data_IF_280141101898
#
_entry.id   IF_280141101898
#
_cell.length_a   1.000
_cell.length_b   1.000
_cell.length_c   1.000
_cell.angle_alpha   90.00
_cell.angle_beta   90.00
_cell.angle_gamma   90.00
#
_symmetry.space_group_name_H-M   'P 1'
#
loop_
_entity.id
_entity.type
_entity.pdbx_description
1 polymer ?
#
# COMPACT_ATOMS: atom_id res chain seq x y z
N UNK A 1 -2.11 -8.28 -41.29
CA UNK A 1 -1.81 -8.72 -39.69
C UNK A 1 -0.91 -8.39 -38.78
N UNK A 2 -1.17 -7.16 -38.57
CA UNK A 2 -0.16 -6.12 -37.63
C UNK A 2 0.52 -6.55 -36.57
N UNK A 3 2.01 -7.13 -36.27
CA UNK A 3 2.87 -7.53 -35.24
C UNK A 3 2.71 -6.12 -34.49
N UNK A 4 1.76 -6.39 -33.52
CA UNK A 4 2.38 -5.53 -32.20
C UNK A 4 3.38 -6.21 -31.55
N UNK A 5 4.77 -5.68 -31.89
CA UNK A 5 5.68 -6.02 -31.23
C UNK A 5 5.82 -5.28 -29.89
N UNK A 6 5.52 -6.41 -28.49
CA UNK A 6 5.28 -6.03 -27.25
C UNK A 6 6.35 -4.84 -26.83
N UNK A 7 6.21 -3.60 -26.66
CA UNK A 7 6.97 -2.67 -26.21
C UNK A 7 8.41 -3.18 -25.24
N UNK A 8 9.55 -3.58 -25.73
CA UNK A 8 10.85 -3.66 -25.38
C UNK A 8 10.54 -3.06 -24.09
N UNK A 9 10.79 -4.18 -22.53
CA UNK A 9 10.98 -3.58 -20.98
C UNK A 9 11.84 -3.13 -20.71
N UNK A 10 11.87 -1.74 -20.26
CA UNK A 10 12.99 -1.22 -20.17
C UNK A 10 13.51 -1.80 -18.79
N UNK A 11 15.36 -1.75 -18.26
CA UNK A 11 15.39 -1.93 -17.14
C UNK A 11 15.12 -1.30 -15.51
N UNK A 12 15.28 -1.75 -14.96
CA UNK A 12 15.07 -1.07 -13.14
C UNK A 12 15.82 -0.09 -13.30
N UNK A 13 15.06 1.31 -12.30
CA UNK A 13 16.16 2.48 -12.46
C UNK A 13 17.36 1.80 -10.92
N UNK A 14 18.57 2.26 -10.99
CA UNK A 14 19.51 1.86 -9.85
C UNK A 14 18.31 2.31 -8.74
N UNK A 15 18.84 1.15 -8.10
CA UNK A 15 18.01 1.35 -6.63
C UNK A 15 18.65 2.47 -5.54
N UNK A 16 19.81 2.82 -6.14
CA UNK A 16 20.43 4.10 -5.25
C UNK A 16 19.89 5.48 -5.53
N UNK A 17 19.43 5.62 -6.80
CA UNK A 17 18.75 7.01 -7.41
C UNK A 17 17.45 7.21 -7.02
N UNK A 18 16.86 5.70 -6.99
CA UNK A 18 15.16 5.64 -7.07
C UNK A 18 15.05 5.68 -5.28
N UNK A 19 16.26 5.31 -4.33
CA UNK A 19 15.93 5.62 -2.79
C UNK A 19 15.98 7.05 -2.68
N UNK A 20 17.12 7.59 -3.21
CA UNK A 20 16.99 8.96 -3.01
C UNK A 20 16.16 9.67 -3.64
N UNK A 21 15.49 9.59 -4.08
CA UNK A 21 13.64 10.09 -5.64
C UNK A 21 13.21 9.99 -4.01
N UNK A 22 13.16 8.89 -3.65
CA UNK A 22 11.90 8.54 -2.33
C UNK A 22 12.48 9.29 -1.01
N UNK A 23 13.16 9.69 -0.75
CA UNK A 23 13.64 10.39 0.34
C UNK A 23 13.41 11.58 0.38
N UNK A 24 13.73 11.63 -1.03
CA UNK A 24 13.28 13.70 -1.52
C UNK A 24 11.90 13.53 -1.08
N UNK A 25 11.43 12.72 -1.30
CA UNK A 25 9.74 13.11 -1.62
C UNK A 25 9.12 12.82 0.00
N UNK A 26 9.97 11.93 0.22
CA UNK A 26 9.45 11.85 2.16
C UNK A 26 9.78 13.21 2.56
N UNK A 27 10.57 13.84 2.56
CA UNK A 27 11.34 15.32 3.38
C UNK A 27 10.19 16.15 2.36
N UNK A 28 10.31 16.18 1.28
CA UNK A 28 9.20 17.14 1.42
C UNK A 28 8.34 17.18 1.26
N UNK A 29 7.04 15.81 1.66
CA UNK A 29 6.17 15.76 2.53
C UNK A 29 6.05 16.34 3.63
N UNK A 30 7.38 15.95 4.28
CA UNK A 30 7.45 16.61 6.19
C UNK A 30 7.24 17.94 5.87
N UNK A 31 7.99 18.68 4.62
CA UNK A 31 8.21 20.15 5.07
C UNK A 31 7.11 20.81 4.46
N UNK A 32 6.80 20.52 3.04
CA UNK A 32 5.76 21.10 3.27
C UNK A 32 4.10 20.91 3.51
N UNK A 33 4.19 19.63 4.31
CA UNK A 33 2.84 19.17 4.85
C UNK A 33 2.17 19.28 6.16
N UNK A 34 4.17 18.69 6.59
CA UNK A 34 4.08 18.87 8.41
C UNK A 34 3.92 17.12 8.87
N UNK A 35 3.61 16.43 7.61
CA UNK A 35 3.55 14.77 8.02
C UNK A 35 4.05 14.06 6.78
N UNK A 36 4.45 12.70 7.38
CA UNK A 36 5.05 11.67 6.48
C UNK A 36 4.14 11.16 5.53
N UNK A 37 4.47 10.33 4.77
CA UNK A 37 3.54 9.13 3.68
C UNK A 37 2.89 8.51 4.81
N UNK A 38 1.41 8.04 3.97
CA UNK A 38 0.38 6.78 4.35
C UNK A 38 -0.26 6.88 3.82
N UNK A 39 -1.10 5.14 3.79
CA UNK A 39 -1.63 5.24 2.93
C UNK A 39 -3.38 4.26 3.69
N UNK A 40 -3.15 3.89 5.03
CA UNK A 40 -4.20 3.37 5.64
C UNK A 40 -5.07 4.02 5.90
N UNK A 41 -4.99 5.02 6.49
CA UNK A 41 -6.19 5.69 6.83
C UNK A 41 -7.28 6.16 5.79
N UNK A 42 -6.39 6.36 4.95
CA UNK A 42 -7.50 6.83 3.47
C UNK A 42 -8.35 5.71 3.03
N UNK A 43 -8.25 4.54 3.07
CA UNK A 43 -8.72 3.23 2.97
C UNK A 43 -9.66 3.31 3.58
N UNK A 44 -9.07 3.35 5.43
CA UNK A 44 -10.83 3.30 6.48
C UNK A 44 -11.41 3.91 6.51
N UNK A 45 -10.96 5.60 6.29
CA UNK A 45 -12.02 6.84 6.33
C UNK A 45 -12.82 6.19 5.19
N UNK A 46 -12.31 5.81 3.79
CA UNK A 46 -13.39 5.69 2.75
C UNK A 46 -14.27 4.56 3.03
N UNK A 47 -13.74 3.30 3.58
CA UNK A 47 -14.95 2.35 4.35
C UNK A 47 -15.69 2.37 5.38
N UNK A 48 -15.11 3.81 6.36
CA UNK A 48 -16.51 4.30 7.64
C UNK A 48 -16.91 5.49 7.15
N UNK A 49 -16.72 6.15 5.96
CA UNK A 49 -18.24 6.75 4.95
C UNK A 49 -18.84 5.80 4.21
N UNK A 50 -18.50 5.03 3.71
CA UNK A 50 -19.11 3.52 2.87
C UNK A 50 -19.99 3.11 4.10
N UNK A 51 -19.81 2.73 5.17
CA UNK A 51 -20.30 1.97 6.26
C UNK A 51 -21.72 3.06 6.78
N UNK A 52 -20.98 3.81 7.05
CA UNK A 52 -21.89 5.23 7.39
C UNK A 52 -23.15 5.50 6.14
N UNK A 53 -22.60 5.66 5.24
CA UNK A 53 -23.71 5.63 3.61
C UNK A 53 -24.93 4.42 3.84
N UNK A 54 -24.60 3.39 4.53
CA UNK A 54 -25.38 1.95 4.48
C UNK A 54 -26.25 1.65 5.86
N UNK A 55 -25.31 2.09 7.02
CA UNK A 55 -25.76 2.01 8.78
C UNK A 55 -25.03 3.00 9.41
N UNK A 56 -25.80 4.35 9.06
CA UNK A 56 -25.45 5.61 9.88
C UNK A 56 -25.16 5.01 12.00
N UNK A 57 -26.44 4.58 12.01
CA UNK A 57 -26.63 4.39 13.45
C UNK A 57 -25.60 3.24 14.02
N UNK A 58 -25.45 2.35 13.13
CA UNK A 58 -23.80 1.54 13.97
C UNK A 58 -22.77 1.78 13.91
N UNK A 59 -22.35 2.81 12.60
CA UNK A 59 -21.01 3.77 12.40
C UNK A 59 -20.97 4.91 13.37
N UNK A 60 -22.08 5.55 14.06
CA UNK A 60 -21.97 6.38 14.95
C UNK A 60 -21.64 5.97 16.74
N UNK A 61 -22.53 4.63 17.18
CA UNK A 61 -22.39 4.39 18.05
C UNK A 61 -21.28 3.38 18.36
N UNK A 62 -20.65 2.92 17.58
CA UNK A 62 -19.32 2.51 17.59
C UNK A 62 -18.55 2.90 18.26
N UNK A 63 -17.52 2.82 19.32
CA UNK A 63 -16.40 3.32 20.02
C UNK A 63 -14.94 3.79 18.93
N UNK A 64 -14.99 2.47 17.93
CA UNK A 64 -13.92 2.40 17.43
C UNK A 64 -14.33 3.08 16.17
N UNK A 65 -15.32 3.44 15.68
CA UNK A 65 -15.35 4.19 14.63
C UNK A 65 -16.29 5.65 14.60
N UNK A 66 -16.41 6.03 15.82
CA UNK A 66 -17.04 7.65 16.21
C UNK A 66 -15.68 8.36 15.91
N UNK A 67 -14.43 7.81 16.23
CA UNK A 67 -13.29 8.63 16.05
C UNK A 67 -13.10 9.26 14.91
N UNK A 68 -13.49 8.99 13.77
CA UNK A 68 -13.35 8.72 12.26
C UNK A 68 -14.48 9.67 11.60
N UNK A 69 -15.46 10.46 12.63
CA UNK A 69 -16.49 11.33 12.13
C UNK A 69 -16.52 12.68 12.31
N UNK A 70 -15.18 13.20 13.26
CA UNK A 70 -14.81 14.32 13.68
C UNK A 70 -15.01 15.07 11.82
N UNK A 71 -14.99 17.13 12.47
CA UNK A 71 -15.52 17.89 11.62
C UNK A 71 -14.17 17.89 10.21
N UNK A 72 -13.32 16.83 10.42
CA UNK A 72 -12.13 17.32 8.98
C UNK A 72 -12.64 16.53 7.37
N UNK A 73 -13.07 17.04 6.57
CA UNK A 73 -13.72 17.10 5.60
C UNK A 73 -12.68 16.08 5.05
N UNK A 74 -13.14 15.23 3.97
CA UNK A 74 -12.48 13.86 3.37
C UNK A 74 -11.13 14.79 2.22
N UNK A 75 -11.76 15.54 2.11
CA UNK A 75 -10.85 16.63 1.50
C UNK A 75 -9.22 17.51 1.71
N UNK A 76 -10.02 17.38 2.93
CA UNK A 76 -8.61 17.83 4.04
C UNK A 76 -7.58 16.76 4.37
N UNK A 77 -7.94 15.17 4.31
CA UNK A 77 -7.37 14.70 4.23
C UNK A 77 -6.55 14.04 3.00
N UNK A 78 -5.17 14.57 3.06
CA UNK A 78 -4.02 15.01 1.90
C UNK A 78 -3.91 13.43 1.62
N UNK A 79 -4.17 12.27 2.18
CA UNK A 79 -3.54 11.27 1.85
C UNK A 79 -4.27 10.52 1.08
N UNK A 80 -5.69 11.78 0.32
CA UNK A 80 -6.09 11.11 -0.86
C UNK A 80 -5.53 11.18 -2.13
N UNK A 81 -4.80 12.63 -2.21
CA UNK A 81 -3.86 13.21 -3.07
C UNK A 81 -2.59 12.24 -3.15
N UNK A 82 -1.98 11.72 -1.92
CA UNK A 82 -1.10 10.43 -2.27
C UNK A 82 -1.41 9.49 -2.78
N UNK A 83 -2.91 8.62 -2.19
CA UNK A 83 -2.95 7.85 -2.99
C UNK A 83 -3.13 7.62 -4.70
N UNK A 84 -3.73 8.75 -4.96
CA UNK A 84 -3.80 9.24 -6.12
C UNK A 84 -2.58 9.55 -6.95
N UNK A 85 -1.85 9.92 -6.37
CA UNK A 85 -0.75 9.97 -7.21
C UNK A 85 0.25 8.88 -7.10
N UNK A 86 0.14 8.17 -6.22
CA UNK A 86 0.99 7.18 -5.72
C UNK A 86 0.18 5.90 -7.46
N UNK A 87 -0.89 6.16 -7.63
CA UNK A 87 -1.61 5.34 -8.99
C UNK A 87 -1.21 5.93 -9.96
N UNK A 88 -1.57 6.81 -10.18
CA UNK A 88 -1.00 7.79 -11.41
C UNK A 88 0.51 7.93 -11.16
N UNK A 89 1.34 7.83 -10.53
CA UNK A 89 2.67 7.67 -10.58
C UNK A 89 3.26 6.22 -11.20
N UNK A 90 2.20 5.12 -10.36
CA UNK A 90 2.87 3.83 -10.90
C UNK A 90 2.37 3.40 -12.34
N UNK A 91 1.00 4.11 -12.97
CA UNK A 91 0.67 4.39 -14.05
C UNK A 91 1.47 4.52 -15.14
N UNK A 92 2.29 5.56 -14.60
CA UNK A 92 3.13 6.27 -15.62
C UNK A 92 4.44 5.83 -15.58
N UNK A 93 4.74 5.32 -14.02
CA UNK A 93 5.96 4.10 -14.39
C UNK A 93 5.85 2.76 -15.24
N UNK A 94 4.91 2.52 -15.01
CA UNK A 94 4.60 0.92 -15.33
C UNK A 94 4.54 1.08 -17.27
N UNK A 95 3.92 2.20 -17.81
CA UNK A 95 3.82 3.06 -19.44
C UNK A 95 5.20 3.34 -19.89
N UNK A 96 6.04 4.16 -18.99
CA UNK A 96 7.30 4.52 -19.49
C UNK A 96 8.59 3.37 -19.43
N UNK A 97 8.03 2.58 -18.36
CA UNK A 97 8.85 1.17 -18.23
C UNK A 97 8.60 0.21 -19.72
N UNK A 98 7.45 0.33 -20.25
CA UNK A 98 6.98 -0.51 -21.26
C UNK A 98 6.57 -2.03 -20.73
N UNK A 99 5.98 -1.92 -19.45
CA UNK A 99 5.40 -2.92 -18.76
C UNK A 99 4.09 -2.95 -18.27
N UNK A 100 3.20 -2.20 -18.91
CA UNK A 100 1.88 -2.08 -18.38
C UNK A 100 1.30 -3.40 -19.31
N UNK A 101 0.92 -4.24 -18.17
CA UNK A 101 0.49 -5.54 -19.31
C UNK A 101 -1.00 -6.07 -17.81
N UNK A 102 -1.89 -6.47 -18.68
CA UNK A 102 -3.39 -6.70 -17.46
C UNK A 102 -2.60 -8.22 -17.95
N UNK A 103 -2.71 -8.70 -16.50
CA UNK A 103 -2.15 -10.07 -16.08
C UNK A 103 -2.20 -10.60 -14.69
N UNK A 104 -3.06 -11.73 -14.34
CA UNK A 104 -2.81 -12.26 -13.08
C UNK A 104 -1.49 -12.91 -12.72
N UNK A 105 -0.23 -12.30 -11.91
CA UNK A 105 1.08 -12.85 -11.72
C UNK A 105 0.86 -13.86 -11.08
N UNK A 106 1.12 -15.47 -11.66
CA UNK A 106 1.05 -16.55 -10.79
C UNK A 106 1.50 -17.73 -10.95
N UNK A 107 2.48 -18.53 -9.54
CA UNK A 107 3.30 -19.48 -10.57
C UNK A 107 2.64 -20.60 -10.95
N UNK A 108 3.36 -21.41 -11.71
CA UNK A 108 3.09 -22.81 -12.80
C UNK A 108 2.45 -23.93 -11.80
N UNK A 109 2.05 -23.92 -10.90
CA UNK A 109 1.14 -24.86 -10.20
C UNK A 109 0.18 -24.10 -9.28
N UNK A 110 -0.28 -22.99 -9.93
CA UNK A 110 -1.64 -22.41 -9.30
C UNK A 110 -2.62 -22.24 -10.00
N UNK A 111 -4.03 -22.31 -9.73
CA UNK A 111 -4.64 -22.18 -10.84
C UNK A 111 -4.99 -19.77 -10.78
N UNK A 112 -5.73 -19.57 -11.75
CA UNK A 112 -5.80 -18.05 -11.55
C UNK A 112 -6.77 -17.65 -10.28
N UNK A 113 -8.05 -18.11 -9.91
CA UNK A 113 -8.58 -18.70 -8.80
C UNK A 113 -8.12 -18.99 -7.44
N UNK A 114 -7.37 -19.69 -7.56
CA UNK A 114 -6.93 -19.95 -6.12
C UNK A 114 -5.76 -18.80 -5.85
N UNK A 115 -4.68 -18.40 -6.88
CA UNK A 115 -4.16 -17.09 -6.71
C UNK A 115 -4.90 -15.77 -6.49
N UNK A 116 -5.84 -15.67 -6.77
CA UNK A 116 -6.95 -15.04 -6.44
C UNK A 116 -7.66 -14.95 -4.79
N UNK A 117 -7.61 -15.85 -4.48
CA UNK A 117 -8.36 -16.50 -3.06
C UNK A 117 -6.91 -16.09 -2.11
N UNK A 118 -5.73 -16.46 -2.53
CA UNK A 118 -4.63 -16.36 -1.46
C UNK A 118 -4.11 -14.91 -1.72
N UNK A 119 -4.45 -14.08 -2.62
CA UNK A 119 -3.79 -12.56 -2.83
C UNK A 119 -5.53 -11.79 -1.72
N UNK A 120 -6.61 -12.00 -1.91
CA UNK A 120 -7.33 -11.76 -1.34
C UNK A 120 -7.29 -11.94 0.24
N UNK A 121 -6.94 -13.37 0.58
CA UNK A 121 -6.59 -13.71 2.16
C UNK A 121 -6.02 -12.98 2.43
N UNK A 122 -4.49 -12.84 1.70
CA UNK A 122 -3.35 -11.80 2.00
C UNK A 122 -3.74 -10.22 2.39
N UNK A 123 -4.58 -9.66 1.34
CA UNK A 123 -5.00 -8.26 1.51
C UNK A 123 -5.85 -8.11 3.11
N UNK A 124 -6.97 -9.17 3.64
CA UNK A 124 -7.63 -8.77 4.29
C UNK A 124 -6.73 -9.01 6.00
N UNK A 125 -5.68 -9.95 5.94
CA UNK A 125 -4.78 -10.39 6.94
C UNK A 125 -4.02 -9.14 7.26
N UNK A 126 -3.70 -8.50 5.96
CA UNK A 126 -2.53 -7.31 6.17
C UNK A 126 -3.52 -5.91 6.43
N UNK A 127 -4.70 -5.88 6.32
CA UNK A 127 -5.52 -4.77 6.34
C UNK A 127 -5.66 -4.54 8.08
N UNK A 128 -6.21 -5.98 8.53
CA UNK A 128 -6.53 -6.20 9.87
C UNK A 128 -4.77 -6.13 10.59
N UNK A 129 -3.88 -6.64 10.20
CA UNK A 129 -2.38 -6.47 10.72
C UNK A 129 -1.99 -4.63 11.08
N UNK A 130 -2.37 -3.86 9.93
CA UNK A 130 -1.93 -2.31 9.48
C UNK A 130 -2.87 -2.25 10.72
N UNK A 131 -4.17 -2.35 11.16
CA UNK A 131 -4.59 -1.46 12.02
C UNK A 131 -4.06 -2.05 13.82
N UNK A 132 -3.75 -3.13 13.93
CA UNK A 132 -2.91 -3.72 14.69
C UNK A 132 -1.62 -2.86 15.38
N UNK A 133 -0.79 -2.96 14.07
CA UNK A 133 0.56 -1.76 14.01
C UNK A 133 0.46 -0.38 13.83
N UNK A 134 -1.23 0.17 13.81
CA UNK A 134 -1.82 1.24 13.70
C UNK A 134 -0.84 1.93 12.81
N UNK A 135 -0.57 1.61 11.53
CA UNK A 135 -0.14 1.64 10.38
C UNK A 135 0.37 0.85 9.27
N UNK A 136 0.47 1.52 7.71
CA UNK A 136 0.73 0.84 6.85
C UNK A 136 2.15 0.61 7.06
N UNK A 137 3.00 -0.38 5.95
CA UNK A 137 4.57 -0.20 5.89
C UNK A 137 4.98 1.18 5.53
N UNK A 138 4.13 2.09 4.59
CA UNK A 138 4.80 3.24 4.39
C UNK A 138 4.80 4.03 5.63
N UNK A 139 3.66 4.28 5.87
CA UNK A 139 4.19 5.09 7.48
C UNK A 139 3.90 4.78 8.63
N UNK A 140 4.68 3.23 8.70
CA UNK A 140 5.65 2.99 9.97
C UNK A 140 6.58 2.71 9.42
N UNK A 141 7.28 2.01 7.98
CA UNK A 141 8.83 1.97 7.70
C UNK A 141 8.91 3.00 7.06
N UNK A 142 8.79 3.88 6.22
CA UNK A 142 9.25 5.27 5.95
C UNK A 142 9.47 6.17 6.74
N UNK A 143 7.79 6.45 7.16
CA UNK A 143 7.74 7.84 7.66
C UNK A 143 8.40 7.55 9.59
N UNK A 144 7.98 6.44 10.21
CA UNK A 144 8.42 5.78 11.19
C UNK A 144 9.52 5.86 11.85
N UNK A 145 10.27 5.13 10.34
CA UNK A 145 11.67 4.87 10.27
C UNK A 145 12.55 5.66 9.96
N UNK A 146 12.00 6.98 9.25
CA UNK A 146 13.39 8.31 9.18
C UNK A 146 12.95 9.22 10.54
N UNK A 147 12.16 8.86 11.14
CA UNK A 147 12.34 9.79 12.93
C UNK A 147 12.41 9.01 13.74
N UNK A 148 13.30 7.50 13.98
CA UNK A 148 13.73 6.87 14.27
C UNK A 148 12.82 6.20 15.79
N UNK A 149 11.70 5.77 15.03
CA UNK A 149 10.59 5.74 16.12
C UNK A 149 10.67 4.33 16.54
N UNK A 150 11.06 3.79 17.44
CA UNK A 150 11.64 2.60 17.94
C UNK A 150 10.35 1.48 17.41
N UNK A 151 9.59 1.73 17.82
CA UNK A 151 7.99 1.16 17.26
C UNK A 151 7.89 0.62 16.33
N UNK A 152 8.62 1.59 15.25
CA UNK A 152 8.64 1.11 13.31
C UNK A 152 10.05 0.37 13.14
N UNK A 153 11.11 0.09 13.66
CA UNK A 153 11.67 -0.49 13.48
C UNK A 153 11.50 -1.53 13.92
N UNK A 154 10.62 -1.76 15.14
CA UNK A 154 10.64 -3.45 15.38
C UNK A 154 9.80 -3.93 14.77
N UNK A 155 8.49 -3.12 13.84
CA UNK A 155 7.35 -3.26 13.03
C UNK A 155 8.29 -3.96 11.70
N UNK A 156 9.18 -3.03 11.05
CA UNK A 156 9.98 -3.48 10.12
C UNK A 156 10.53 -4.59 10.14
N UNK A 157 11.18 -5.02 11.26
CA UNK A 157 11.97 -6.19 11.49
C UNK A 157 11.05 -7.24 11.38
N UNK A 158 9.96 -7.33 11.89
CA UNK A 158 8.83 -8.26 12.43
C UNK A 158 8.23 -8.45 10.64
N UNK A 159 8.10 -7.57 9.86
CA UNK A 159 7.53 -7.65 8.58
C UNK A 159 8.73 -8.66 7.93
N UNK A 160 9.99 -8.05 8.21
CA UNK A 160 10.68 -9.08 7.41
C UNK A 160 11.05 -10.42 7.49
N UNK A 161 11.21 -10.73 9.10
CA UNK A 161 11.17 -12.08 9.56
C UNK A 161 9.78 -13.15 9.23
N UNK A 162 8.46 -12.17 9.66
CA UNK A 162 7.32 -13.30 9.22
C UNK A 162 7.39 -13.57 7.30
N UNK A 163 7.54 -12.16 6.61
CA UNK A 163 7.83 -12.52 5.04
C UNK A 163 8.62 -13.62 4.68
N UNK A 164 10.02 -13.73 5.51
CA UNK A 164 11.27 -14.99 5.35
C UNK A 164 10.65 -16.14 5.68
N UNK A 165 9.89 -16.12 6.95
CA UNK A 165 9.54 -17.38 7.56
C UNK A 165 8.36 -17.92 6.71
N UNK A 166 7.51 -17.42 6.02
CA UNK A 166 6.39 -17.30 5.22
C UNK A 166 7.02 -18.07 3.64
N UNK A 167 8.40 -17.43 3.22
CA UNK A 167 8.74 -17.28 2.13
C UNK A 167 8.38 -18.77 1.50
N UNK A 168 9.05 -20.12 1.95
CA UNK A 168 9.32 -21.10 1.77
C UNK A 168 7.85 -21.65 1.28
N UNK A 169 7.12 -21.68 1.86
CA UNK A 169 4.94 -22.05 1.64
C UNK A 169 4.80 -21.41 0.31
N UNK A 170 4.83 -20.29 -0.03
CA UNK A 170 4.68 -19.36 -1.23
C UNK A 170 5.19 -19.81 -2.16
N UNK A 171 6.95 -20.38 -2.22
CA UNK A 171 7.79 -20.99 -3.18
C UNK A 171 7.55 -22.03 -3.76
N UNK A 172 6.39 -22.55 -3.22
CA UNK A 172 5.80 -24.27 -3.74
C UNK A 172 4.86 -23.59 -4.53
N UNK A 173 4.12 -22.60 -4.78
CA UNK A 173 3.53 -21.91 -5.85
C UNK A 173 4.15 -21.82 -6.93
N UNK A 174 5.66 -21.33 -7.22
CA UNK A 174 6.09 -21.00 -8.05
C UNK A 174 7.34 -21.95 -8.76
N UNK A 175 8.02 -22.64 -7.54
CA UNK A 175 8.60 -24.02 -7.88
C UNK A 175 7.89 -25.53 -8.49
#
# INVERSE_FOLDING_TARGET
MSTHTAPVERPLWNPYVAGIGLGLVLLATFVIMGFGLGASSAVTRTAVAGLHAVAPTYAETNSYFSQYFGDAHILEDWMVFEVLGVLLGGLLGAYSGGRLKFDVQKGPRISVRGRLGWALAGGVIMGFAARLGRGCTSGQALTGGSTFVLGSWIFMIAVFVGGYALAPLMRRQWR
#
